data_IF_178966038297
#
_entry.id   IF_178966038297
#
_cell.length_a   1.000
_cell.length_b   1.000
_cell.length_c   1.000
_cell.angle_alpha   90.00
_cell.angle_beta   90.00
_cell.angle_gamma   90.00
#
_symmetry.space_group_name_H-M   'P 1'
#
loop_
_entity.id
_entity.type
_entity.pdbx_description
1 polymer ?
#
# COMPACT_ATOMS: atom_id res chain seq x y z
N UNK A 1 -2.49 8.08 -8.45
CA UNK A 1 -2.09 9.29 -8.94
C UNK A 1 -2.65 10.76 -8.09
N UNK A 2 -1.19 11.24 -7.96
CA UNK A 2 -1.05 11.98 -7.80
C UNK A 2 -2.24 13.57 -8.57
N UNK A 3 -3.12 13.98 -8.25
CA UNK A 3 -3.64 14.95 -8.83
C UNK A 3 -3.69 16.55 -8.67
N UNK A 4 -2.93 16.37 -7.40
CA UNK A 4 -2.36 17.84 -5.65
C UNK A 4 -1.45 18.76 -6.86
N UNK A 5 -1.05 19.76 -6.46
CA UNK A 5 -0.54 21.05 -6.14
C UNK A 5 0.95 20.93 -5.94
N UNK A 6 1.06 19.48 -5.18
CA UNK A 6 2.68 19.19 -4.11
C UNK A 6 2.79 17.89 -4.36
N UNK A 7 3.73 17.40 -4.55
CA UNK A 7 4.92 16.24 -4.37
C UNK A 7 4.01 15.42 -2.74
N UNK A 8 4.22 13.94 -2.65
CA UNK A 8 3.82 13.64 -1.40
C UNK A 8 5.13 12.46 -1.46
N UNK A 9 5.36 12.56 -0.12
CA UNK A 9 6.89 11.30 0.29
C UNK A 9 5.56 10.46 0.85
N UNK A 10 6.38 8.89 0.58
CA UNK A 10 6.05 7.76 0.70
C UNK A 10 6.58 7.00 1.62
N UNK A 11 6.54 6.55 2.62
CA UNK A 11 7.80 5.52 3.31
C UNK A 11 7.28 3.98 3.56
N UNK A 12 7.63 3.10 2.50
CA UNK A 12 7.09 2.07 2.19
C UNK A 12 7.12 1.20 3.33
N UNK A 13 8.26 1.19 4.27
CA UNK A 13 8.50 0.23 5.57
C UNK A 13 7.35 0.88 6.43
N UNK A 14 6.24 1.75 5.93
CA UNK A 14 5.12 1.57 6.96
C UNK A 14 4.12 1.44 6.05
N UNK A 15 3.92 0.71 5.18
CA UNK A 15 3.01 0.06 4.43
C UNK A 15 2.26 -1.17 5.58
N UNK A 16 1.38 -1.19 6.01
CA UNK A 16 0.33 -1.50 6.82
C UNK A 16 -0.42 -2.61 5.74
N UNK A 17 0.13 -4.15 5.89
CA UNK A 17 -1.05 -5.34 5.20
C UNK A 17 -1.38 -5.60 6.23
N UNK A 18 -2.97 -5.96 6.27
CA UNK A 18 -3.26 -6.96 6.92
C UNK A 18 -4.40 -7.98 6.34
N UNK A 19 -4.46 -8.98 6.84
CA UNK A 19 -5.31 -10.14 6.42
C UNK A 19 -6.85 -9.75 7.03
N UNK A 20 -7.85 -10.68 6.74
CA UNK A 20 -9.42 -10.61 7.30
C UNK A 20 -9.45 -10.58 8.69
N UNK A 21 -8.65 -11.02 9.50
CA UNK A 21 -8.47 -11.20 10.79
C UNK A 21 -7.75 -10.00 11.33
N UNK A 22 -7.43 -9.16 10.87
CA UNK A 22 -6.67 -7.83 11.37
C UNK A 22 -5.70 -8.48 11.81
N UNK A 23 -4.43 -9.32 11.73
CA UNK A 23 -3.30 -9.37 11.77
C UNK A 23 -2.19 -8.83 10.82
N UNK A 24 -1.09 -8.27 11.07
CA UNK A 24 -0.21 -7.96 10.11
C UNK A 24 0.52 -8.84 9.28
N UNK A 25 0.62 -8.50 8.22
CA UNK A 25 1.56 -9.32 7.29
C UNK A 25 2.43 -8.68 6.47
N UNK A 26 3.70 -9.32 6.27
CA UNK A 26 4.81 -9.08 5.88
C UNK A 26 4.60 -8.73 4.02
N UNK A 27 5.05 -7.93 3.89
CA UNK A 27 4.81 -7.60 2.27
C UNK A 27 6.05 -6.90 1.79
N UNK A 28 6.49 -7.06 0.36
CA UNK A 28 7.68 -6.22 -0.34
C UNK A 28 6.91 -5.19 -0.97
N UNK A 29 7.21 -3.96 -1.25
CA UNK A 29 6.87 -3.30 -2.35
C UNK A 29 8.25 -3.00 -3.15
N UNK A 30 7.85 -3.09 -4.45
CA UNK A 30 9.12 -3.13 -5.66
C UNK A 30 8.33 -1.58 -6.48
N UNK A 31 9.40 -0.99 -7.16
CA UNK A 31 9.18 -0.14 -8.31
C UNK A 31 7.85 0.99 -7.99
N UNK A 32 7.71 1.26 -6.63
CA UNK A 32 6.81 2.14 -6.09
C UNK A 32 7.88 3.03 -5.41
N UNK A 33 7.88 4.18 -6.59
CA UNK A 33 8.37 5.42 -5.92
C UNK A 33 8.38 6.08 -4.46
N UNK A 34 9.16 6.44 -3.68
CA UNK A 34 9.04 6.99 -2.49
C UNK A 34 8.71 8.49 -2.62
N UNK A 35 8.66 9.12 -3.69
CA UNK A 35 8.12 10.03 -4.05
C UNK A 35 7.19 10.25 -4.72
N UNK A 36 6.15 10.91 -4.52
CA UNK A 36 4.92 10.59 -6.13
C UNK A 36 4.74 11.98 -6.34
N UNK A 37 5.40 12.91 -7.68
CA UNK A 37 5.06 14.19 -7.90
C UNK A 37 3.67 14.37 -8.06
N UNK A 38 3.18 15.78 -8.38
CA UNK A 38 2.71 16.52 -8.68
C UNK A 38 1.56 16.15 -10.06
N UNK A 39 0.69 16.53 -10.62
CA UNK A 39 0.59 16.44 -12.00
C UNK A 39 -0.25 15.16 -12.69
N UNK A 40 -0.60 14.43 -11.78
CA UNK A 40 -1.36 13.55 -12.30
C UNK A 40 -1.02 12.34 -13.03
N UNK A 41 0.48 11.78 -13.02
CA UNK A 41 0.97 10.57 -13.97
C UNK A 41 0.38 9.97 -12.86
N UNK A 42 0.44 8.32 -13.28
CA UNK A 42 0.16 6.83 -13.25
C UNK A 42 1.39 6.45 -13.01
N UNK A 43 1.94 5.85 -11.31
CA UNK A 43 2.91 5.05 -11.31
C UNK A 43 2.09 3.67 -10.89
N UNK A 44 3.79 2.95 -11.26
CA UNK A 44 3.38 1.56 -10.80
C UNK A 44 4.12 0.87 -10.38
N UNK A 45 3.82 -0.12 -9.67
CA UNK A 45 5.02 -0.82 -8.81
C UNK A 45 4.34 -2.47 -8.11
N UNK A 46 5.18 -3.32 -7.75
CA UNK A 46 4.54 -4.24 -7.36
C UNK A 46 4.74 -4.69 -5.60
N UNK A 47 3.80 -4.62 -5.11
CA UNK A 47 3.91 -5.65 -3.71
C UNK A 47 3.58 -6.52 -3.64
N UNK A 48 4.64 -7.46 -3.23
CA UNK A 48 4.43 -8.81 -3.15
C UNK A 48 4.07 -9.43 -1.39
N UNK A 49 3.32 -10.39 -1.67
CA UNK A 49 2.94 -10.88 -0.14
C UNK A 49 3.13 -12.46 -0.04
N UNK A 50 3.73 -13.11 0.52
CA UNK A 50 4.39 -14.34 0.73
C UNK A 50 2.93 -15.55 0.26
N UNK A 51 2.71 -16.26 -0.17
CA UNK A 51 1.39 -17.30 -0.03
C UNK A 51 0.98 -17.96 1.09
N UNK A 52 1.85 -17.93 2.07
CA UNK A 52 1.87 -18.77 3.29
C UNK A 52 1.09 -18.04 4.42
N UNK A 53 1.95 -16.62 4.08
CA UNK A 53 0.60 -15.97 5.04
C UNK A 53 -0.85 -15.25 4.70
N UNK A 54 -1.06 -15.90 3.77
CA UNK A 54 -2.44 -15.67 3.24
C UNK A 54 -3.22 -16.48 3.05
N UNK A 55 -2.80 -17.92 3.02
CA UNK A 55 -4.00 -19.09 2.86
C UNK A 55 -5.26 -19.22 3.68
N UNK A 56 -5.50 -18.57 4.67
CA UNK A 56 -6.98 -18.80 6.04
C UNK A 56 -7.39 -17.18 5.57
N UNK A 57 -6.86 -16.14 4.79
CA UNK A 57 -7.42 -14.68 4.70
C UNK A 57 -8.28 -14.96 3.11
N UNK A 58 -9.67 -14.65 3.49
CA UNK A 58 -10.60 -14.04 2.78
C UNK A 58 -10.33 -12.78 1.70
N UNK A 59 -9.76 -11.93 2.48
CA UNK A 59 -8.93 -10.61 1.98
C UNK A 59 -8.28 -10.01 2.82
N UNK A 60 -7.43 -9.39 1.69
CA UNK A 60 -6.44 -7.95 2.58
C UNK A 60 -6.68 -6.37 2.50
N UNK A 61 -6.33 -6.04 3.36
CA UNK A 61 -6.30 -4.35 3.64
C UNK A 61 -4.90 -4.11 2.94
N UNK A 62 -4.50 -3.01 2.86
CA UNK A 62 -3.31 -2.06 2.61
C UNK A 62 -3.26 -0.45 2.95
N UNK A 63 -3.08 -0.10 4.20
CA UNK A 63 -2.91 1.49 4.03
C UNK A 63 -1.55 2.12 4.37
N UNK A 64 -1.00 2.75 3.84
CA UNK A 64 -0.01 4.12 3.09
C UNK A 64 -0.39 5.05 3.88
N UNK A 65 0.28 5.58 4.73
CA UNK A 65 0.50 7.20 4.80
C UNK A 65 1.55 8.06 4.49
N UNK A 66 1.13 9.19 4.19
CA UNK A 66 2.35 10.17 3.35
C UNK A 66 3.16 10.19 4.76
N UNK A 67 4.49 10.79 4.30
CA UNK A 67 5.24 10.69 5.87
C UNK A 67 6.23 12.76 5.39
N UNK A 68 6.71 13.48 6.62
CA UNK A 68 6.10 12.58 7.88
C UNK A 68 4.75 13.42 8.35
N UNK A 69 3.88 13.81 7.42
CA UNK A 69 3.08 14.87 8.27
C UNK A 69 1.46 13.83 8.44
N UNK A 70 1.50 12.06 8.00
CA UNK A 70 -0.06 11.56 7.98
C UNK A 70 -1.13 12.15 7.85
N UNK A 71 -1.06 12.79 6.45
CA UNK A 71 -2.12 13.57 5.78
C UNK A 71 -3.10 12.86 4.87
N UNK A 72 -2.48 12.25 4.20
CA UNK A 72 -2.87 11.73 2.70
C UNK A 72 -2.43 9.97 3.48
N UNK A 73 -3.76 9.27 3.31
CA UNK A 73 -3.60 7.99 3.22
C UNK A 73 -4.20 7.55 2.06
N UNK A 74 -3.33 6.24 1.50
CA UNK A 74 -3.47 5.86 0.22
C UNK A 74 -3.98 4.34 1.07
N UNK A 75 -5.51 3.79 1.18
CA UNK A 75 -6.45 3.14 1.20
C UNK A 75 -6.71 1.95 0.59
N UNK A 76 -6.35 0.66 0.20
CA UNK A 76 -7.47 -0.41 -0.43
C UNK A 76 -8.11 -1.10 1.17
N UNK A 77 -9.05 -1.10 0.83
CA UNK A 77 -10.14 -2.57 1.55
C UNK A 77 -10.52 -3.39 1.14
N UNK A 78 -10.72 -4.68 1.28
CA UNK A 78 -10.90 -6.26 1.11
C UNK A 78 -10.72 -5.91 -0.17
N UNK A 79 -9.11 -6.54 -1.05
CA UNK A 79 -8.58 -6.90 -1.66
C UNK A 79 -8.94 -8.61 -1.24
N UNK A 80 -9.88 -8.73 -2.65
CA UNK A 80 -10.17 -10.59 -2.17
C UNK A 80 -8.72 -11.27 -2.80
N UNK A 81 -8.90 -12.35 -1.95
CA UNK A 81 -7.58 -13.30 -2.27
C UNK A 81 -8.58 -14.63 -3.19
N UNK A 82 -7.91 -14.56 -4.19
CA UNK A 82 -9.18 -15.77 -5.19
C UNK A 82 -8.06 -17.01 -4.61
N UNK A 83 -9.08 -17.71 -4.34
CA UNK A 83 -8.49 -19.10 -4.05
C UNK A 83 -8.84 -19.67 -5.27
#
# INVERSE_FOLDING_TARGET
MNTGNKPVEFLYSFLEVKDSNGQSLNAIAEDLPDTLPAGGKPYRGTIQIPASVITDSDFISLKLSDYPQQKVTLGFDKIPIGQ
#
